data_IF_003544754737
#
_entry.id   IF_003544754737
#
_cell.length_a   1.000
_cell.length_b   1.000
_cell.length_c   1.000
_cell.angle_alpha   90.00
_cell.angle_beta   90.00
_cell.angle_gamma   90.00
#
_symmetry.space_group_name_H-M   'P 1'
#
loop_
_entity.id
_entity.type
_entity.pdbx_description
1 polymer ?
#
# COMPACT_ATOMS: atom_id res chain seq x y z
N UNK A 1 -5.26 -4.71 -16.84
CA UNK A 1 -5.37 -5.33 -15.21
C UNK A 1 -4.66 -5.19 -14.08
N UNK A 2 -4.09 -3.88 -14.55
CA UNK A 2 -3.18 -2.96 -13.13
C UNK A 2 -3.83 -2.17 -12.18
N UNK A 3 -5.11 -2.18 -12.29
CA UNK A 3 -5.92 -0.97 -11.24
C UNK A 3 -6.36 -1.05 -9.67
N UNK A 4 -7.18 -2.43 -10.03
CA UNK A 4 -7.76 -2.95 -8.61
C UNK A 4 -6.51 -3.57 -7.60
N UNK A 5 -5.33 -4.21 -7.79
CA UNK A 5 -4.42 -4.63 -7.23
C UNK A 5 -4.20 -3.37 -6.48
N UNK A 6 -3.71 -2.55 -6.74
CA UNK A 6 -2.90 -1.49 -6.45
C UNK A 6 -3.13 -0.48 -4.62
N UNK A 7 -4.43 -0.67 -4.62
CA UNK A 7 -4.87 0.40 -3.32
C UNK A 7 -5.26 -0.42 -1.89
N UNK A 8 -5.03 -1.79 -1.73
CA UNK A 8 -4.87 -2.10 -0.75
C UNK A 8 -2.95 -2.23 -0.31
N UNK A 9 -2.48 -2.14 -1.22
CA UNK A 9 -1.23 -2.16 -1.61
C UNK A 9 -0.30 -0.65 -0.98
N UNK A 10 -1.12 0.10 -1.56
CA UNK A 10 -1.12 1.72 -1.10
C UNK A 10 -1.17 2.01 0.33
N UNK A 11 -1.63 1.61 1.39
CA UNK A 11 -1.93 1.42 2.58
C UNK A 11 -0.40 1.62 4.10
N UNK A 12 -0.17 2.64 4.36
CA UNK A 12 0.32 2.57 5.29
C UNK A 12 0.04 2.60 7.06
N UNK A 13 0.57 2.01 8.06
CA UNK A 13 0.16 2.03 9.37
C UNK A 13 -0.28 3.34 9.69
N UNK A 14 -1.22 4.19 10.59
CA UNK A 14 -1.41 5.30 10.95
C UNK A 14 0.03 5.45 11.34
N UNK A 15 0.29 4.46 12.70
CA UNK A 15 1.78 4.80 13.85
C UNK A 15 2.72 5.90 12.97
N UNK A 16 2.89 5.62 11.05
CA UNK A 16 3.78 6.27 10.47
C UNK A 16 3.31 7.73 10.76
N UNK A 17 2.58 8.53 10.68
CA UNK A 17 1.62 9.85 10.61
C UNK A 17 1.92 10.21 12.53
N UNK A 18 1.19 9.58 13.17
CA UNK A 18 1.67 9.94 14.86
C UNK A 18 3.20 10.24 15.13
N UNK A 19 4.07 9.21 14.46
CA UNK A 19 5.33 9.42 14.69
C UNK A 19 5.75 10.45 14.16
N UNK A 20 5.59 11.14 12.76
CA UNK A 20 5.84 11.85 12.02
C UNK A 20 5.13 13.75 12.85
N UNK A 21 4.20 13.44 13.46
CA UNK A 21 3.76 14.62 14.26
C UNK A 21 4.42 14.54 15.35
N UNK A 22 4.86 13.73 16.38
CA UNK A 22 5.86 13.28 17.54
C UNK A 22 7.14 14.28 16.91
N UNK A 23 7.84 14.01 16.20
CA UNK A 23 9.01 14.57 15.55
C UNK A 23 8.83 15.87 15.24
N UNK A 24 7.57 16.18 14.60
CA UNK A 24 7.96 17.96 13.69
C UNK A 24 7.80 18.49 15.05
N UNK A 25 6.72 17.99 15.90
CA UNK A 25 6.25 19.15 16.96
C UNK A 25 7.70 19.38 18.14
N UNK A 26 9.02 18.44 17.77
CA UNK A 26 9.86 19.03 18.48
C UNK A 26 10.74 20.18 17.21
N UNK A 27 10.57 19.80 16.46
CA UNK A 27 10.58 21.37 15.65
C UNK A 27 10.05 22.74 15.91
N UNK A 28 9.12 22.88 16.84
CA UNK A 28 7.68 23.66 17.21
C UNK A 28 7.13 23.87 16.02
N UNK A 29 6.84 22.98 15.12
CA UNK A 29 5.65 23.06 14.28
C UNK A 29 4.23 22.00 15.02
N UNK A 30 3.26 23.03 14.33
CA UNK A 30 1.83 22.20 15.22
C UNK A 30 1.37 20.98 13.98
N UNK A 31 0.76 20.31 14.71
CA UNK A 31 -0.01 19.09 14.09
C UNK A 31 -1.07 19.89 13.11
N UNK A 32 -1.91 20.83 13.09
CA UNK A 32 -2.74 21.27 12.64
C UNK A 32 -1.94 21.89 11.29
N UNK A 33 -0.87 22.25 11.84
CA UNK A 33 0.10 23.12 10.35
C UNK A 33 0.23 22.07 9.22
N UNK A 34 0.65 21.18 10.08
CA UNK A 34 1.00 19.51 9.30
C UNK A 34 0.39 18.97 8.73
N UNK A 35 -1.30 18.93 9.17
CA UNK A 35 -2.00 17.68 8.47
C UNK A 35 -2.51 18.87 8.08
N UNK A 36 -3.09 20.03 7.39
CA UNK A 36 -3.52 21.49 7.20
C UNK A 36 -4.50 21.11 5.99
N UNK A 37 -3.55 20.47 5.38
CA UNK A 37 -3.63 20.17 3.44
C UNK A 37 -4.31 18.56 3.32
N UNK A 38 -4.85 18.06 4.38
CA UNK A 38 -5.29 16.11 4.47
C UNK A 38 -6.56 16.10 4.71
N UNK A 39 -6.98 14.64 4.87
CA UNK A 39 -8.17 14.26 5.83
C UNK A 39 -8.12 14.04 6.56
N UNK A 40 -7.22 13.90 7.32
CA UNK A 40 -6.49 13.14 8.81
C UNK A 40 -6.94 14.32 9.80
N UNK A 41 -8.01 13.67 10.44
CA UNK A 41 -8.37 14.29 11.93
C UNK A 41 -7.38 13.72 13.18
N UNK A 42 -7.67 14.58 13.95
CA UNK A 42 -7.62 14.56 15.21
C UNK A 42 -7.96 13.38 16.29
N UNK A 43 -9.28 12.76 15.59
CA UNK A 43 -9.88 11.56 16.06
C UNK A 43 -9.13 10.72 15.37
N UNK A 44 -8.70 10.44 14.15
CA UNK A 44 -7.59 9.39 13.51
C UNK A 44 -6.17 9.42 14.49
N UNK A 45 -5.87 9.86 14.66
CA UNK A 45 -4.87 9.84 15.29
C UNK A 45 -4.94 9.22 16.79
N UNK A 46 -6.07 9.42 17.53
CA UNK A 46 -6.13 8.70 18.75
C UNK A 46 -6.94 7.43 18.85
N UNK A 47 -6.92 6.77 17.15
CA UNK A 47 -7.37 5.62 17.13
C UNK A 47 -6.47 4.67 17.03
N UNK A 48 -6.36 3.27 18.07
CA UNK A 48 -5.63 2.11 18.50
C UNK A 48 -5.01 1.69 16.52
N UNK A 49 -5.79 1.51 15.77
CA UNK A 49 -5.57 0.43 14.26
C UNK A 49 -5.95 2.11 13.53
N UNK A 50 -5.46 2.39 12.77
CA UNK A 50 -5.85 3.21 11.31
C UNK A 50 -4.86 3.16 10.20
N UNK A 51 -5.39 3.71 8.93
CA UNK A 51 -4.13 3.46 7.99
C UNK A 51 -4.57 4.64 6.77
N UNK A 52 -3.36 4.98 6.44
CA UNK A 52 -2.97 6.17 5.47
C UNK A 52 -2.97 5.91 4.65
N UNK A 53 -3.09 6.53 3.35
CA UNK A 53 -2.86 6.53 2.00
C UNK A 53 -1.69 6.79 1.76
N UNK A 54 -0.44 5.96 1.50
CA UNK A 54 0.90 6.00 1.49
C UNK A 54 1.36 7.45 0.63
N UNK A 55 0.83 7.93 -0.39
CA UNK A 55 0.96 8.95 -1.08
C UNK A 55 0.91 10.26 -0.31
N UNK A 56 -0.04 10.20 0.36
CA UNK A 56 -0.91 11.22 1.90
C UNK A 56 0.62 11.62 2.66
N UNK A 57 1.24 10.16 2.76
CA UNK A 57 1.90 10.06 3.42
C UNK A 57 3.14 10.67 3.67
N UNK A 58 3.48 10.38 2.23
CA UNK A 58 4.49 10.60 1.42
C UNK A 58 4.80 12.03 1.45
N UNK A 59 3.88 12.66 1.05
CA UNK A 59 3.32 14.02 0.81
C UNK A 59 3.86 14.68 2.00
N UNK A 60 3.41 13.97 3.41
CA UNK A 60 3.59 15.04 4.44
C UNK A 60 4.69 14.68 5.05
N UNK A 61 5.62 13.78 4.34
CA UNK A 61 6.71 13.67 5.17
C UNK A 61 7.71 14.91 4.44
N UNK A 62 7.08 15.00 2.71
CA UNK A 62 7.83 16.11 1.89
C UNK A 62 7.80 17.37 2.76
N UNK A 63 6.48 17.46 3.48
CA UNK A 63 5.94 18.77 3.82
C UNK A 63 6.74 18.74 5.14
N UNK A 64 7.36 18.25 5.77
CA UNK A 64 8.00 18.20 6.70
C UNK A 64 9.70 18.62 6.75
N UNK A 65 9.99 18.21 5.32
CA UNK A 65 10.97 17.89 5.11
C UNK A 65 11.32 19.73 4.53
N UNK A 66 10.55 20.23 3.91
CA UNK A 66 9.79 21.66 3.56
C UNK A 66 10.00 22.72 4.69
N UNK A 67 9.23 22.37 5.71
CA UNK A 67 9.11 23.06 7.04
C UNK A 67 10.16 23.12 7.92
N UNK A 68 10.94 22.36 7.91
CA UNK A 68 11.90 22.11 8.79
C UNK A 68 12.97 22.68 8.16
N UNK A 69 13.35 22.83 7.09
CA UNK A 69 14.60 23.19 6.09
C UNK A 69 15.72 21.85 6.34
N UNK A 70 15.07 20.47 6.81
CA UNK A 70 16.02 19.90 6.97
C UNK A 70 15.84 18.60 6.27
N UNK A 71 16.44 18.57 5.17
CA UNK A 71 16.69 17.38 4.29
C UNK A 71 16.88 15.54 4.91
N UNK A 72 17.20 16.01 6.63
CA UNK A 72 17.86 14.36 6.95
C UNK A 72 16.74 13.85 7.72
N UNK A 73 15.12 14.75 7.79
CA UNK A 73 14.45 14.88 8.71
C UNK A 73 13.29 13.21 8.81
N UNK A 74 13.59 12.61 7.19
CA UNK A 74 12.95 11.28 7.48
C UNK A 74 14.09 10.73 8.26
N UNK A 75 15.28 10.67 8.43
CA UNK A 75 16.43 9.87 9.36
C UNK A 75 15.83 10.05 10.49
N UNK A 76 15.83 11.50 10.99
CA UNK A 76 15.47 11.86 11.82
C UNK A 76 14.37 11.11 13.08
N UNK A 77 13.27 11.16 11.94
CA UNK A 77 12.17 10.17 12.11
C UNK A 77 12.31 9.08 12.64
N UNK A 78 13.18 8.01 11.66
CA UNK A 78 13.80 6.92 11.45
C UNK A 78 14.21 6.25 12.83
N UNK A 79 14.83 7.27 13.39
CA UNK A 79 15.58 6.80 14.83
C UNK A 79 14.94 6.95 15.99
N UNK A 80 14.02 7.39 15.83
CA UNK A 80 12.36 7.15 16.91
C UNK A 80 11.26 5.86 16.56
N UNK A 81 11.76 5.06 16.03
CA UNK A 81 10.82 3.82 14.88
C UNK A 81 11.47 2.76 15.82
N UNK A 82 10.42 1.94 16.33
CA UNK A 82 10.41 0.99 17.45
C UNK A 82 9.67 -0.39 16.69
N UNK A 83 10.53 -1.28 17.17
CA UNK A 83 9.75 -2.35 16.65
C UNK A 83 8.15 -2.90 16.93
N UNK A 84 7.90 -2.69 17.86
CA UNK A 84 6.65 -2.48 18.36
C UNK A 84 5.25 -1.73 17.17
N UNK A 85 5.70 -1.01 16.81
CA UNK A 85 5.00 -0.18 15.60
C UNK A 85 4.40 -1.12 14.63
N UNK A 86 5.03 -2.43 14.31
CA UNK A 86 4.48 -3.54 13.46
C UNK A 86 3.71 -4.38 14.15
N UNK A 87 2.80 -3.80 15.27
CA UNK A 87 1.76 -4.77 16.24
C UNK A 87 2.43 -5.79 16.60
N UNK A 88 1.27 -6.93 16.17
CA UNK A 88 1.95 -8.57 16.44
C UNK A 88 3.22 -9.12 15.47
N UNK A 89 3.26 -8.47 14.17
CA UNK A 89 5.01 -8.64 13.82
C UNK A 89 6.19 -7.99 14.68
N UNK A 90 6.01 -7.50 15.04
CA UNK A 90 6.92 -6.40 15.50
C UNK A 90 6.68 -7.32 17.33
N UNK A 91 5.58 -7.45 17.95
CA UNK A 91 6.25 -8.06 19.27
C UNK A 91 7.03 -9.99 18.88
N UNK A 92 6.20 -10.92 17.75
CA UNK A 92 6.95 -11.58 17.61
C UNK A 92 8.71 -11.78 16.93
N UNK A 93 9.26 -10.41 16.49
CA UNK A 93 10.28 -9.83 16.41
C UNK A 93 11.01 -10.05 17.39
N UNK A 94 10.43 -8.88 18.57
CA UNK A 94 10.96 -8.68 19.85
C UNK A 94 11.42 -10.28 20.39
N UNK A 95 10.05 -10.93 20.56
CA UNK A 95 10.64 -12.43 21.19
C UNK A 95 11.23 -13.11 20.67
N UNK A 96 11.38 -13.30 19.58
CA UNK A 96 12.69 -13.96 19.03
C UNK A 96 13.92 -14.52 19.61
N UNK A 97 14.14 -15.61 19.56
CA UNK A 97 15.52 -16.25 20.18
C UNK A 97 16.72 -15.52 19.41
N UNK A 98 16.81 -15.12 17.97
CA UNK A 98 17.58 -14.34 17.85
C UNK A 98 17.35 -13.52 16.33
N UNK A 99 18.12 -12.52 16.37
CA UNK A 99 18.49 -11.33 14.74
C UNK A 99 17.49 -12.23 14.22
N UNK A 100 18.46 -13.48 13.77
CA UNK A 100 18.31 -14.58 12.09
C UNK A 100 16.41 -14.12 12.30
N UNK A 101 15.87 -15.06 13.16
CA UNK A 101 14.61 -15.06 13.32
C UNK A 101 13.85 -14.00 13.23
N UNK A 102 14.31 -13.23 13.94
CA UNK A 102 13.53 -11.98 13.96
C UNK A 102 13.38 -11.33 12.79
N UNK A 103 14.48 -11.30 11.71
CA UNK A 103 14.50 -10.70 10.58
C UNK A 103 13.79 -11.50 9.52
N UNK A 104 13.32 -12.55 10.04
CA UNK A 104 12.57 -13.42 8.85
C UNK A 104 11.10 -13.75 9.20
N UNK A 105 11.02 -13.47 10.72
CA UNK A 105 9.80 -12.90 10.92
C UNK A 105 9.02 -11.45 10.25
N UNK A 106 9.47 -10.18 10.51
CA UNK A 106 9.43 -9.68 9.78
C UNK A 106 9.47 -9.50 7.82
N UNK A 107 10.17 -10.12 7.34
CA UNK A 107 10.41 -10.54 6.07
C UNK A 107 9.04 -11.55 5.62
N UNK A 108 8.89 -12.07 6.39
CA UNK A 108 7.37 -13.13 6.34
C UNK A 108 6.14 -12.30 6.48
N UNK A 109 6.43 -11.71 7.25
CA UNK A 109 4.89 -10.95 7.56
C UNK A 109 4.74 -9.55 7.69
N UNK A 110 5.73 -8.47 7.30
CA UNK A 110 5.84 -7.25 7.38
C UNK A 110 4.62 -6.62 6.11
N UNK A 111 4.27 -7.54 5.34
CA UNK A 111 3.34 -7.33 4.26
C UNK A 111 2.21 -6.75 4.70
N UNK A 112 1.47 -7.57 5.77
CA UNK A 112 0.32 -7.53 6.96
C UNK A 112 -0.18 -6.23 7.19
N UNK A 113 1.23 -5.23 7.44
CA UNK A 113 0.99 -3.47 8.28
C UNK A 113 1.04 -2.90 7.10
N UNK A 114 2.44 -2.98 6.31
CA UNK A 114 2.90 -1.87 5.46
C UNK A 114 3.01 -2.90 3.78
N UNK A 115 1.75 -2.81 3.22
CA UNK A 115 1.74 -3.13 2.15
C UNK A 115 2.15 -2.86 0.55
N UNK A 116 3.08 -2.13 0.83
CA UNK A 116 3.87 -0.76 -0.17
C UNK A 116 4.59 -1.06 -0.29
N UNK A 117 6.35 -1.63 0.32
CA UNK A 117 7.14 -2.71 0.59
C UNK A 117 7.31 -4.30 0.91
N UNK A 118 8.36 -4.90 0.37
CA UNK A 118 9.02 -6.23 1.26
C UNK A 118 9.59 -6.21 1.28
N UNK A 119 10.65 -7.22 2.71
CA UNK A 119 11.83 -6.96 3.25
C UNK A 119 11.85 -8.73 2.10
N UNK A 120 13.64 -9.09 2.26
CA UNK A 120 14.36 -10.17 1.87
C UNK A 120 15.46 -10.28 2.25
N UNK A 121 15.72 -11.00 3.29
CA UNK A 121 16.99 -10.99 4.01
C UNK A 121 17.99 -12.42 3.05
N UNK A 122 18.79 -11.89 2.75
CA UNK A 122 19.92 -12.48 2.31
C UNK A 122 21.28 -12.66 2.30
N UNK A 123 22.35 -13.74 2.29
CA UNK A 123 22.94 -13.72 2.71
C UNK A 123 24.25 -13.99 1.88
N UNK A 124 25.48 -12.87 1.59
CA UNK A 124 26.42 -12.88 0.59
C UNK A 124 27.84 -12.88 1.71
N UNK A 125 28.34 -13.88 1.17
CA UNK A 125 29.80 -14.23 2.06
C UNK A 125 29.44 -13.92 3.59
N UNK A 126 30.36 -12.79 3.90
CA UNK A 126 30.19 -13.00 5.53
C UNK A 126 29.13 -11.33 5.67
N UNK A 127 28.54 -11.19 4.56
CA UNK A 127 27.58 -9.92 5.30
C UNK A 127 26.22 -10.80 5.34
N UNK A 128 25.16 -9.99 6.47
CA UNK A 128 23.86 -10.30 5.63
C UNK A 128 23.14 -9.32 5.08
N UNK A 129 22.59 -9.21 4.32
CA UNK A 129 21.53 -7.87 3.51
C UNK A 129 19.96 -8.12 3.77
N UNK A 130 19.62 -7.43 4.48
CA UNK A 130 17.82 -6.64 4.43
C UNK A 130 17.57 -6.37 3.41
N UNK A 131 17.44 -6.46 1.94
CA UNK A 131 16.79 -5.77 0.82
C UNK A 131 15.34 -5.25 1.00
N UNK A 132 15.43 -4.72 0.52
CA UNK A 132 14.07 -3.44 0.74
C UNK A 132 13.45 -3.64 -0.95
N UNK A 133 12.10 -4.03 -1.87
CA UNK A 133 11.81 -3.80 -2.52
C UNK A 133 10.31 -3.37 -2.23
N UNK A 134 9.95 -2.42 -3.37
CA UNK A 134 8.50 -1.22 -2.89
C UNK A 134 8.09 -1.55 -4.26
N UNK A 135 6.85 -1.34 -4.14
CA UNK A 135 6.06 -1.18 -5.20
C UNK A 135 5.64 0.15 -6.17
N UNK A 136 6.25 1.51 -4.97
CA UNK A 136 6.27 2.36 -5.49
C UNK A 136 6.67 3.12 -6.71
N UNK A 137 6.27 4.47 -7.63
CA UNK A 137 6.71 4.96 -8.80
C UNK A 137 8.25 5.51 -7.95
N UNK A 138 9.53 5.20 -8.40
CA UNK A 138 10.54 6.15 -8.10
C UNK A 138 10.57 7.35 -8.72
N UNK A 139 10.08 8.36 -7.55
CA UNK A 139 10.29 9.70 -7.17
C UNK A 139 11.60 10.16 -6.29
N UNK A 140 11.98 11.56 -6.43
CA UNK A 140 12.35 12.21 -5.19
C UNK A 140 11.64 12.25 -3.67
N UNK A 141 10.53 12.05 -4.06
CA UNK A 141 9.48 12.37 -2.57
C UNK A 141 9.32 10.43 -1.96
N UNK A 142 9.53 9.70 -3.14
CA UNK A 142 9.21 8.11 -2.97
C UNK A 142 10.93 7.79 -2.05
N UNK A 143 12.08 8.64 -2.61
CA UNK A 143 13.21 8.44 -1.97
C UNK A 143 13.62 8.41 -0.75
N UNK A 144 12.90 9.79 -0.36
CA UNK A 144 12.49 10.38 1.18
C UNK A 144 11.89 9.13 2.11
N UNK A 145 10.93 8.41 1.46
CA UNK A 145 10.08 7.33 2.22
C UNK A 145 11.30 6.27 2.23
N UNK A 146 11.90 6.00 1.38
CA UNK A 146 12.59 4.91 1.26
C UNK A 146 13.98 4.59 2.15
N UNK A 147 14.55 5.64 2.27
CA UNK A 147 15.87 6.37 3.27
C UNK A 147 14.99 6.37 4.94
N UNK A 148 14.06 6.22 5.05
CA UNK A 148 13.13 6.83 5.90
C UNK A 148 13.08 4.97 6.74
N UNK A 149 12.42 4.39 5.42
CA UNK A 149 12.48 2.69 5.68
C UNK A 149 13.82 2.59 6.17
N UNK A 150 14.42 2.49 4.97
CA UNK A 150 16.45 1.78 5.37
C UNK A 150 16.62 2.06 6.72
N UNK A 151 16.75 3.66 7.21
CA UNK A 151 17.03 4.00 8.37
C UNK A 151 16.62 3.13 9.40
N UNK A 152 14.54 3.31 9.36
CA UNK A 152 14.19 2.69 10.27
C UNK A 152 14.59 1.17 10.60
N UNK A 153 14.55 -0.02 9.89
CA UNK A 153 14.98 -1.11 10.26
C UNK A 153 16.44 -0.75 10.36
N UNK A 154 17.79 -0.61 10.03
CA UNK A 154 18.88 -0.09 10.50
C UNK A 154 18.89 -0.12 11.95
N UNK A 155 18.20 0.94 12.86
CA UNK A 155 18.12 0.94 13.92
C UNK A 155 16.88 0.43 14.84
N UNK A 156 16.26 -0.77 13.71
CA UNK A 156 15.66 -1.66 14.46
C UNK A 156 16.41 -2.83 15.14
N UNK A 157 17.30 -2.95 14.24
CA UNK A 157 18.04 -3.98 14.21
C UNK A 157 19.41 -4.01 15.27
N UNK A 158 19.86 -2.54 15.12
CA UNK A 158 20.74 -2.12 16.00
C UNK A 158 20.00 -2.58 17.62
N UNK A 159 18.74 -1.79 17.84
CA UNK A 159 17.99 -1.48 18.70
C UNK A 159 17.69 -3.38 19.98
N UNK A 160 17.50 -4.50 18.88
CA UNK A 160 17.02 -5.57 18.52
C UNK A 160 18.57 -6.65 19.09
N UNK A 161 19.82 -6.22 18.77
CA UNK A 161 20.84 -6.74 19.20
C UNK A 161 21.77 -6.03 20.54
N UNK A 162 20.91 -4.92 20.75
CA UNK A 162 22.37 -3.82 21.63
C UNK A 162 23.20 -3.66 21.57
N UNK A 163 24.28 -3.73 20.54
CA UNK A 163 25.28 -3.97 20.30
C UNK A 163 26.14 -2.78 19.13
N UNK A 164 26.95 -1.95 19.32
CA UNK A 164 27.30 -0.75 18.57
C UNK A 164 28.63 -1.47 17.54
N UNK A 165 27.52 -1.94 16.20
CA UNK A 165 28.29 -2.75 15.16
C UNK A 165 28.08 -1.90 13.67
N UNK A 166 29.26 -2.11 13.01
CA UNK A 166 28.81 -1.16 11.59
C UNK A 166 27.67 -1.66 10.88
N UNK A 167 26.80 -0.90 10.64
CA UNK A 167 25.79 -1.51 9.70
C UNK A 167 25.54 -0.54 8.57
N UNK A 168 25.47 -1.00 7.68
CA UNK A 168 25.69 0.19 6.47
C UNK A 168 24.30 0.22 5.85
N UNK A 169 23.62 1.48 5.18
CA UNK A 169 22.23 1.79 4.65
C UNK A 169 22.94 1.95 2.64
N UNK A 170 22.44 1.25 2.09
CA UNK A 170 22.58 1.21 0.85
C UNK A 170 21.17 1.56 0.01
N UNK A 171 21.32 2.62 -0.77
CA UNK A 171 20.60 3.44 -1.26
C UNK A 171 20.72 3.82 -2.56
N UNK A 172 19.51 3.55 -3.92
CA UNK A 172 20.03 3.84 -4.99
C UNK A 172 20.05 5.15 -5.68
N UNK A 173 19.33 5.67 -4.95
CA UNK A 173 19.19 7.46 -4.65
C UNK A 173 20.55 8.15 -4.86
N UNK A 174 20.65 9.25 -5.59
CA UNK A 174 21.67 10.36 -5.51
C UNK A 174 21.88 10.55 -3.84
N UNK A 175 22.72 11.13 -3.36
CA UNK A 175 22.99 11.71 -2.08
C UNK A 175 22.38 12.85 -2.26
N UNK A 176 21.36 13.10 -1.14
CA UNK A 176 20.60 14.21 -0.85
C UNK A 176 20.44 14.55 0.38
N UNK A 177 20.85 14.02 1.48
CA UNK A 177 21.29 14.27 3.05
C UNK A 177 22.88 13.86 4.09
N UNK A 178 22.46 14.54 4.54
CA UNK A 178 24.08 13.81 5.36
C UNK A 178 23.13 13.87 7.11
N UNK A 179 23.70 12.64 7.30
CA UNK A 179 23.65 12.10 8.59
C UNK A 179 24.60 10.92 9.44
N UNK A 180 24.95 11.04 10.19
CA UNK A 180 25.88 10.60 10.83
C UNK A 180 25.47 9.01 11.54
N UNK A 181 24.56 8.87 11.83
CA UNK A 181 24.12 7.52 12.73
C UNK A 181 24.03 6.47 12.04
N UNK A 182 24.45 6.40 11.02
CA UNK A 182 24.96 5.33 9.62
C UNK A 182 25.91 5.40 8.78
N UNK A 183 26.48 4.38 8.42
CA UNK A 183 27.18 4.36 7.26
C UNK A 183 26.51 4.36 5.93
N UNK A 184 25.83 5.38 5.23
CA UNK A 184 25.88 5.21 4.08
C UNK A 184 26.08 5.25 2.79
N UNK A 185 25.68 4.38 1.77
CA UNK A 185 26.21 4.08 0.31
C UNK A 185 25.06 4.52 -0.64
N UNK A 186 25.19 6.25 -1.19
CA UNK A 186 24.57 6.03 -2.71
C UNK A 186 24.89 5.43 -3.60
N UNK A 187 23.71 5.79 -5.29
CA UNK A 187 24.11 5.15 -5.89
C UNK A 187 24.24 3.78 -6.10
N UNK A 188 23.39 3.19 -5.41
CA UNK A 188 23.65 1.38 -5.22
C UNK A 188 22.21 0.90 -5.98
N UNK A 189 22.56 -0.24 -6.53
CA UNK A 189 21.78 -1.25 -7.71
C UNK A 189 20.39 -1.61 -6.58
N UNK A 190 20.67 -1.85 -5.05
CA UNK A 190 19.64 -2.36 -4.63
C UNK A 190 19.21 -1.48 -3.44
N UNK A 191 18.12 -0.98 -2.78
CA UNK A 191 18.43 -0.59 -1.52
C UNK A 191 18.45 -1.77 -0.33
N UNK A 192 19.00 -1.38 0.51
CA UNK A 192 19.43 -2.39 1.57
C UNK A 192 20.09 -1.90 3.02
N UNK A 193 19.69 -2.74 4.07
CA UNK A 193 20.79 -2.76 5.08
C UNK A 193 21.65 -3.58 4.95
N UNK A 194 22.84 -3.30 5.39
CA UNK A 194 23.89 -4.59 5.57
C UNK A 194 24.60 -4.52 6.78
N UNK A 195 25.21 -5.95 7.22
CA UNK A 195 25.75 -5.61 8.41
C UNK A 195 26.09 -7.59 8.46
N UNK A 196 27.03 -7.71 9.53
CA UNK A 196 27.99 -8.77 9.48
C UNK A 196 27.19 -10.16 9.57
N UNK A 197 27.03 -11.20 8.77
CA UNK A 197 26.17 -12.15 9.02
C UNK A 197 26.39 -12.88 10.76
N UNK A 198 27.47 -12.67 11.50
CA UNK A 198 27.60 -13.15 12.71
C UNK A 198 26.40 -13.12 13.54
N UNK A 199 26.01 -11.59 13.63
CA UNK A 199 25.15 -10.42 13.84
C UNK A 199 23.82 -11.38 14.05
N UNK A 200 23.30 -12.48 12.77
CA UNK A 200 21.95 -13.07 12.98
C UNK A 200 22.25 -14.07 14.06
N UNK A 201 23.13 -14.07 14.55
CA UNK A 201 23.13 -15.64 15.72
C UNK A 201 23.48 -14.73 17.00
N UNK A 202 23.01 -13.67 17.00
CA UNK A 202 23.41 -13.26 18.33
C UNK A 202 21.67 -13.50 19.08
N UNK A 203 21.81 -14.27 19.93
CA UNK A 203 20.53 -14.16 21.64
C UNK A 203 20.04 -12.76 21.39
N UNK A 204 18.54 -12.23 21.63
CA UNK A 204 17.80 -11.16 21.88
C UNK A 204 17.84 -11.43 23.25
N UNK A 205 17.99 -10.27 23.87
CA UNK A 205 17.88 -10.40 25.65
C UNK A 205 16.08 -10.09 25.53
N UNK A 206 15.35 -9.99 25.04
CA UNK A 206 14.02 -9.85 24.85
C UNK A 206 12.92 -10.93 24.58
N UNK A 207 13.99 -12.15 24.11
CA UNK A 207 13.38 -13.56 23.84
C UNK A 207 12.84 -14.05 24.71
N UNK A 208 11.10 -14.80 24.55
CA UNK A 208 10.52 -15.37 24.89
C UNK A 208 9.65 -16.31 23.99
N UNK A 209 10.21 -17.55 24.20
CA UNK A 209 9.08 -18.61 23.61
C UNK A 209 8.18 -18.47 23.57
N UNK A 210 7.23 -18.28 24.65
CA UNK A 210 5.76 -17.89 25.00
C UNK A 210 4.65 -17.05 24.12
N UNK A 211 5.25 -15.87 24.62
CA UNK A 211 4.78 -14.60 23.68
C UNK A 211 5.62 -14.77 22.23
N UNK A 212 6.85 -15.36 21.83
CA UNK A 212 6.46 -15.30 20.43
C UNK A 212 5.49 -16.04 19.95
N UNK A 213 5.24 -17.45 20.28
CA UNK A 213 4.54 -18.67 19.69
C UNK A 213 2.57 -17.83 19.65
N UNK A 214 2.15 -17.45 20.94
CA UNK A 214 1.20 -16.48 20.62
C UNK A 214 1.39 -15.03 19.79
N UNK A 215 2.18 -14.58 19.81
CA UNK A 215 2.26 -13.46 18.75
C UNK A 215 2.47 -13.95 16.87
N UNK A 216 3.26 -15.18 16.83
CA UNK A 216 2.98 -15.75 15.69
C UNK A 216 1.89 -16.59 15.27
N UNK A 217 0.88 -16.83 15.99
CA UNK A 217 -0.51 -17.66 16.17
C UNK A 217 -1.39 -16.46 15.96
N UNK A 218 -0.95 -14.93 16.16
CA UNK A 218 -2.01 -14.42 16.20
C UNK A 218 -1.23 -13.35 14.24
N UNK A 219 -0.31 -13.35 13.90
CA UNK A 219 0.18 -13.23 12.58
C UNK A 219 -0.63 -14.47 11.64
N UNK A 220 -0.89 -15.23 12.08
CA UNK A 220 -0.77 -16.35 11.22
C UNK A 220 -2.61 -16.09 11.08
N UNK A 221 -3.18 -15.89 11.64
CA UNK A 221 -4.82 -15.55 11.78
C UNK A 221 -5.09 -14.39 10.94
N UNK A 222 -4.42 -13.35 11.50
CA UNK A 222 -4.13 -12.13 10.69
C UNK A 222 -4.18 -12.39 9.09
N UNK A 223 -3.02 -13.14 8.51
CA UNK A 223 -2.49 -13.36 7.18
C UNK A 223 -4.15 -14.02 6.38
N UNK A 224 -4.62 -15.53 7.30
CA UNK A 224 -5.52 -16.04 6.68
C UNK A 224 -7.49 -14.54 6.98
N UNK A 225 -7.01 -14.14 7.70
CA UNK A 225 -8.19 -13.04 7.34
C UNK A 225 -7.98 -12.38 6.41
N UNK A 226 -6.27 -11.91 6.11
CA UNK A 226 -5.99 -10.88 5.19
C UNK A 226 -6.47 -11.56 3.76
N UNK A 227 -6.10 -12.91 3.73
CA UNK A 227 -6.36 -13.58 2.15
C UNK A 227 -7.68 -14.40 2.34
N UNK A 228 -8.43 -14.40 3.26
CA UNK A 228 -10.14 -15.29 3.10
C UNK A 228 -10.66 -13.51 2.54
N UNK A 229 -10.39 -12.51 3.52
CA UNK A 229 -11.07 -11.22 2.92
C UNK A 229 -11.09 -11.09 1.21
N UNK A 230 -9.50 -10.84 0.95
CA UNK A 230 -8.97 -10.74 -0.14
C UNK A 230 -9.32 -11.79 -1.16
N UNK A 231 -9.78 -12.75 -1.11
CA UNK A 231 -10.56 -14.01 -1.71
C UNK A 231 -12.36 -13.95 -2.16
N UNK A 232 -12.49 -13.07 -0.70
CA UNK A 232 -14.08 -13.04 -0.87
C UNK A 232 -13.99 -11.71 -2.09
N UNK A 233 -13.40 -10.61 -1.69
CA UNK A 233 -13.50 -9.67 -2.59
C UNK A 233 -12.97 -9.71 -3.93
N UNK A 234 -11.90 -10.65 -3.95
CA UNK A 234 -12.15 -10.81 -5.66
C UNK A 234 -13.19 -11.59 -6.23
N UNK A 235 -13.82 -12.27 -5.51
CA UNK A 235 -15.21 -13.31 -5.77
C UNK A 235 -16.21 -12.57 -5.76
N UNK A 236 -16.54 -11.60 -5.14
CA UNK A 236 -17.73 -10.51 -4.87
C UNK A 236 -17.28 -9.56 -6.40
N UNK A 237 -16.17 -9.02 -6.63
CA UNK A 237 -15.98 -8.10 -8.16
C UNK A 237 -16.02 -9.05 -9.16
N UNK A 238 -15.64 -10.05 -9.06
CA UNK A 238 -15.72 -10.89 -10.31
C UNK A 238 -17.42 -10.98 -10.80
N UNK A 239 -17.79 -11.67 -9.52
CA UNK A 239 -19.64 -11.83 -9.67
C UNK A 239 -19.83 -10.80 -10.21
N UNK A 240 -19.60 -9.52 -9.65
CA UNK A 240 -20.43 -8.05 -9.96
C UNK A 240 -20.52 -8.13 -11.52
N UNK A 241 -19.10 -8.28 -11.86
CA UNK A 241 -18.74 -7.87 -13.16
C UNK A 241 -19.25 -9.28 -14.01
N UNK A 242 -19.37 -10.23 -13.74
CA UNK A 242 -20.30 -11.27 -14.46
C UNK A 242 -21.62 -11.15 -14.56
N UNK A 243 -22.33 -10.78 -13.81
CA UNK A 243 -23.88 -9.62 -13.35
C UNK A 243 -24.14 -8.65 -14.83
N UNK A 244 -23.11 -7.88 -14.82
CA UNK A 244 -23.33 -6.91 -15.60
C UNK A 244 -22.78 -7.20 -17.05
N UNK A 245 -21.87 -7.92 -16.89
CA UNK A 245 -21.81 -8.61 -18.51
C UNK A 245 -23.17 -9.23 -19.31
N UNK A 246 -23.31 -9.65 -18.03
CA UNK A 246 -24.76 -11.05 -18.54
C UNK A 246 -26.13 -10.05 -18.76
N UNK A 247 -26.18 -9.43 -18.30
CA UNK A 247 -27.44 -8.03 -18.45
C UNK A 247 -26.69 -7.23 -19.79
N UNK A 248 -25.90 -7.11 -19.85
CA UNK A 248 -24.80 -6.33 -21.35
C UNK A 248 -25.61 -6.92 -22.88
N UNK A 249 -25.06 -8.62 -22.64
CA UNK A 249 -25.34 -9.31 -23.69
C UNK A 249 -26.94 -9.82 -23.65
N UNK A 250 -28.03 -9.80 -22.52
CA UNK A 250 -29.59 -9.59 -22.84
C UNK A 250 -30.12 -8.18 -22.96
N UNK A 251 -29.36 -7.46 -23.22
CA UNK A 251 -29.93 -6.43 -23.45
C UNK A 251 -30.84 -5.68 -22.39
N UNK A 252 -30.70 -6.15 -21.11
CA UNK A 252 -31.33 -5.93 -20.38
C UNK A 252 -30.81 -4.86 -18.65
N UNK A 253 -29.32 -4.16 -19.56
CA UNK A 253 -28.12 -3.50 -18.22
C UNK A 253 -29.23 -2.29 -17.47
N UNK A 254 -30.42 -1.67 -18.41
CA UNK A 254 -31.27 -0.78 -18.09
C UNK A 254 -32.32 -1.24 -16.78
N UNK A 255 -32.20 -1.98 -16.39
CA UNK A 255 -33.25 -3.01 -15.13
C UNK A 255 -32.19 -3.03 -14.08
N UNK A 256 -30.62 -3.69 -14.59
CA UNK A 256 -29.81 -3.98 -13.84
C UNK A 256 -29.53 -2.82 -12.62
N UNK A 257 -29.80 -3.09 -10.78
CA UNK A 257 -29.55 -1.87 -10.41
C UNK A 257 -28.93 -2.43 -8.98
N UNK A 258 -28.60 -1.76 -7.78
CA UNK A 258 -27.45 -2.14 -7.06
C UNK A 258 -28.36 -2.92 -5.93
N UNK A 259 -29.70 -3.25 -5.48
CA UNK A 259 -30.27 -4.51 -5.40
C UNK A 259 -30.72 -4.95 -5.20
N UNK A 260 -30.74 -5.59 -7.04
CA UNK A 260 -30.68 -6.71 -8.33
C UNK A 260 -29.69 -7.25 -7.38
N UNK A 261 -28.64 -6.50 -7.75
CA UNK A 261 -27.23 -7.22 -7.60
C UNK A 261 -26.80 -8.01 -6.41
N UNK A 262 -27.34 -7.43 -5.42
CA UNK A 262 -27.24 -7.52 -4.28
C UNK A 262 -28.02 -9.14 -4.02
N UNK A 263 -29.29 -9.00 -4.22
CA UNK A 263 -30.36 -10.14 -4.20
C UNK A 263 -29.53 -11.21 -5.04
N UNK A 264 -29.00 -11.37 -5.81
CA UNK A 264 -28.27 -12.53 -6.36
C UNK A 264 -26.96 -12.35 -6.02
N UNK A 265 -26.31 -12.13 -5.38
CA UNK A 265 -25.26 -12.17 -4.56
C UNK A 265 -25.67 -12.55 -2.82
N UNK A 266 -26.76 -12.72 -2.83
CA UNK A 266 -27.61 -13.15 -1.25
C UNK A 266 -26.85 -12.34 0.11
N UNK A 267 -26.50 -11.30 -0.46
CA UNK A 267 -26.39 -10.11 0.53
C UNK A 267 -27.58 -9.02 0.50
N UNK A 268 -27.25 -7.53 1.59
CA UNK A 268 -27.87 -6.86 1.64
C UNK A 268 -27.37 -5.59 0.58
N UNK A 269 -28.00 -4.97 0.19
CA UNK A 269 -27.68 -3.60 -0.57
C UNK A 269 -27.02 -2.85 0.28
N UNK A 270 -26.94 -2.39 1.61
CA UNK A 270 -25.99 -1.98 2.05
C UNK A 270 -24.62 -2.79 2.41
N UNK A 271 -24.78 -3.96 2.86
CA UNK A 271 -23.39 -4.88 2.59
C UNK A 271 -22.69 -4.30 1.57
N UNK A 272 -23.19 -4.52 0.21
CA UNK A 272 -22.80 -4.54 -1.32
C UNK A 272 -22.47 -2.94 -1.46
N UNK A 273 -22.74 -1.94 -1.13
CA UNK A 273 -22.36 -0.92 -1.06
C UNK A 273 -21.48 -0.22 -0.14
N UNK A 274 -21.59 -0.95 1.10
CA UNK A 274 -20.35 -0.67 2.09
C UNK A 274 -18.82 -1.24 1.42
N UNK A 275 -18.96 -2.91 0.52
CA UNK A 275 -18.32 -3.26 0.29
C UNK A 275 -17.28 -2.47 -1.41
N UNK A 276 -18.44 -1.98 -1.74
CA UNK A 276 -18.17 -0.62 -3.20
C UNK A 276 -17.29 0.58 -2.50
N UNK A 277 -17.84 0.72 -1.26
CA UNK A 277 -16.77 1.74 -1.13
C UNK A 277 -15.84 1.86 0.19
N UNK A 278 -15.45 0.14 0.24
CA UNK A 278 -14.50 0.05 0.64
C UNK A 278 -12.75 -0.52 -0.78
N UNK A 279 -13.36 -0.56 -1.63
CA UNK A 279 -13.30 -0.94 -3.06
C UNK A 279 -12.75 0.39 -3.57
N UNK A 280 -13.16 1.58 -2.85
CA UNK A 280 -12.87 3.29 -3.71
C UNK A 280 -13.88 3.13 -5.17
N UNK A 281 -15.30 2.23 -5.24
CA UNK A 281 -15.48 2.11 -6.45
C UNK A 281 -17.20 2.65 -5.89
N UNK A 282 -17.81 2.61 -7.27
CA UNK A 282 -19.36 2.38 -7.38
C UNK A 282 -20.11 1.63 -8.06
N UNK A 283 -21.33 1.07 -8.30
CA UNK A 283 -21.99 0.45 -9.11
C UNK A 283 -21.70 0.98 -10.40
N UNK A 284 -22.04 2.03 -10.38
CA UNK A 284 -21.91 2.85 -11.82
C UNK A 284 -20.70 3.22 -12.32
N UNK A 285 -19.78 3.11 -11.37
CA UNK A 285 -18.30 3.19 -11.82
C UNK A 285 -18.17 1.69 -12.35
N UNK A 286 -18.45 0.68 -11.96
CA UNK A 286 -18.52 -0.41 -12.31
C UNK A 286 -18.91 -0.96 -14.01
N UNK A 287 -20.13 -0.31 -13.70
CA UNK A 287 -21.06 -0.50 -14.90
C UNK A 287 -20.44 0.63 -16.00
N UNK A 288 -19.75 1.64 -15.94
CA UNK A 288 -19.32 2.34 -16.85
C UNK A 288 -17.81 1.74 -17.25
N UNK A 289 -16.69 0.24 -16.35
CA UNK A 289 -15.84 0.17 -16.78
C UNK A 289 -15.95 -0.91 -17.83
N UNK A 290 -16.83 -1.98 -17.23
CA UNK A 290 -17.79 -3.23 -18.09
C UNK A 290 -17.92 -2.58 -19.51
N UNK A 291 -18.62 -1.51 -19.53
CA UNK A 291 -19.04 -0.49 -20.88
C UNK A 291 -18.31 -0.22 -21.80
N UNK A 292 -16.95 0.53 -21.07
CA UNK A 292 -15.84 1.10 -22.01
C UNK A 292 -14.99 -0.38 -22.33
N UNK A 293 -14.61 -1.41 -22.03
CA UNK A 293 -13.97 -2.83 -22.39
C UNK A 293 -14.68 -3.22 -23.53
N UNK A 294 -16.44 -3.41 -23.48
CA UNK A 294 -16.78 -3.57 -24.59
C UNK A 294 -17.01 -3.00 -25.43
N UNK A 295 -17.16 -1.49 -25.18
CA UNK A 295 -17.25 -0.31 -26.38
C UNK A 295 -15.83 -0.59 -27.39
N UNK A 296 -14.53 -0.63 -26.32
CA UNK A 296 -13.22 -0.42 -26.99
C UNK A 296 -13.40 -1.82 -27.84
N UNK A 297 -12.97 -3.06 -27.49
CA UNK A 297 -13.88 -4.22 -28.22
C UNK A 297 -14.02 -3.96 -29.22
N UNK A 298 -15.81 -3.77 -29.48
CA UNK A 298 -16.42 -4.06 -30.48
C UNK A 298 -16.17 -2.35 -31.59
N UNK A 299 -15.70 -1.56 -31.08
CA UNK A 299 -15.20 -0.83 -32.23
C UNK A 299 -13.24 -1.10 -32.62
N UNK A 300 -12.63 -2.01 -32.06
CA UNK A 300 -11.74 -2.59 -32.85
C UNK A 300 -11.93 -3.37 -33.69
N UNK A 301 -12.86 -4.26 -33.36
CA UNK A 301 -13.44 -5.45 -34.51
C UNK A 301 -14.34 -4.89 -35.29
N UNK A 302 -14.58 -3.34 -35.53
CA UNK A 302 -14.88 -2.50 -36.80
C UNK A 302 -16.49 -3.67 -37.73
N UNK A 303 -17.07 -4.26 -37.12
CA UNK A 303 -18.16 -5.00 -37.11
C UNK A 303 -19.22 -4.38 -37.25
N UNK A 304 -19.50 -3.84 -36.37
CA UNK A 304 -20.94 -2.50 -36.03
C UNK A 304 -20.68 -1.13 -36.13
N UNK A 305 -21.72 -1.24 -36.37
CA UNK A 305 -22.05 0.71 -36.74
C UNK A 305 -21.81 1.71 -34.71
N UNK A 306 -21.59 2.55 -34.97
CA UNK A 306 -21.35 3.80 -34.04
C UNK A 306 -22.73 2.91 -33.03
N UNK A 307 -24.15 3.23 -33.67
CA UNK A 307 -25.40 3.03 -33.32
C UNK A 307 -25.81 2.09 -32.81
N UNK A 308 -25.24 0.40 -33.60
CA UNK A 308 -25.54 -0.59 -33.03
C UNK A 308 -24.49 -0.99 -31.45
N UNK A 309 -23.42 -0.31 -31.88
CA UNK A 309 -22.52 -0.41 -30.44
C UNK A 309 -23.39 0.52 -29.23
N UNK A 310 -23.86 1.56 -29.51
CA UNK A 310 -24.60 2.34 -28.34
C UNK A 310 -25.68 1.92 -27.85
N UNK A 311 -26.25 0.85 -28.36
CA UNK A 311 -27.65 -0.12 -28.31
C UNK A 311 -27.26 -0.92 -27.63
N UNK A 312 -25.99 -1.70 -28.18
CA UNK A 312 -25.76 -2.95 -27.47
C UNK A 312 -25.38 -2.58 -25.64
N UNK A 313 -24.67 -1.37 -25.65
CA UNK A 313 -24.44 -1.29 -24.50
C UNK A 313 -25.64 -0.29 -23.78
N UNK A 314 -26.61 -0.70 -23.85
CA UNK A 314 -27.86 0.19 -23.61
C UNK A 314 -28.03 1.46 -22.91
N UNK A 315 -27.35 2.39 -24.56
CA UNK A 315 -27.61 3.44 -24.08
C UNK A 315 -29.41 4.26 -24.97
N UNK A 316 -29.41 5.29 -24.63
CA UNK A 316 -30.63 5.57 -24.83
C UNK A 316 -30.39 5.97 -26.84
N UNK A 317 -29.59 6.98 -27.02
CA UNK A 317 -28.69 7.39 -28.15
C UNK A 317 -27.63 7.08 -28.27
N UNK A 318 -26.76 7.53 -29.69
CA UNK A 318 -25.62 7.60 -29.76
C UNK A 318 -25.28 9.08 -29.58
N UNK A 319 -25.57 9.97 -28.92
CA UNK A 319 -24.77 10.92 -28.53
C UNK A 319 -24.87 10.64 -27.21
N UNK A 320 -25.58 9.83 -25.95
CA UNK A 320 -25.23 9.63 -24.48
C UNK A 320 -23.94 8.78 -24.54
N UNK A 321 -23.89 7.55 -25.66
CA UNK A 321 -22.55 7.22 -25.67
C UNK A 321 -21.40 7.95 -26.44
N UNK A 322 -21.39 8.37 -26.89
CA UNK A 322 -19.99 9.14 -27.41
C UNK A 322 -19.42 10.12 -26.38
N UNK A 323 -20.86 10.77 -25.90
CA UNK A 323 -19.82 11.61 -24.28
C UNK A 323 -19.44 10.77 -23.23
N UNK A 324 -20.46 9.56 -23.13
CA UNK A 324 -19.43 8.86 -21.98
C UNK A 324 -18.28 8.27 -22.42
N UNK A 325 -18.20 7.86 -23.63
CA UNK A 325 -17.21 7.42 -23.89
C UNK A 325 -15.78 8.38 -24.47
N UNK A 326 -16.42 9.33 -24.70
CA UNK A 326 -14.98 10.24 -24.70
C UNK A 326 -14.35 11.04 -23.41
N UNK A 327 -15.52 10.82 -22.52
CA UNK A 327 -15.22 11.04 -20.65
C UNK A 327 -14.43 9.98 -20.37
N UNK A 328 -14.23 8.66 -20.93
CA UNK A 328 -13.52 7.66 -20.46
C UNK A 328 -12.09 7.42 -21.20
N UNK A 329 -12.46 7.87 -22.29
CA UNK A 329 -11.15 7.83 -23.37
C UNK A 329 -10.14 8.44 -23.78
N UNK A 330 -10.79 9.77 -23.36
CA UNK A 330 -10.57 11.38 -23.94
C UNK A 330 -10.40 11.76 -25.67
N UNK A 331 -11.33 10.54 -25.56
CA UNK A 331 -11.54 10.39 -27.81
C UNK A 331 -13.07 10.07 -27.97
N UNK A 332 -13.32 10.63 -28.99
CA UNK A 332 -14.87 10.55 -29.56
C UNK A 332 -14.74 8.49 -29.98
N UNK A 333 -15.62 7.93 -30.14
CA UNK A 333 -16.02 6.37 -30.98
C UNK A 333 -15.10 6.31 -32.21
N UNK A 334 -15.76 7.77 -32.97
CA UNK A 334 -15.47 7.56 -34.19
C UNK A 334 -14.22 8.13 -34.53
N UNK A 335 -13.39 8.92 -33.67
CA UNK A 335 -11.77 8.84 -33.65
C UNK A 335 -11.01 7.94 -33.35
N UNK A 336 -11.52 7.24 -32.19
CA UNK A 336 -10.87 5.52 -31.55
C UNK A 336 -11.09 4.39 -32.39
N UNK A 337 -12.25 4.60 -33.50
CA UNK A 337 -12.07 3.41 -34.69
C UNK A 337 -11.02 3.08 -35.75
N UNK A 338 -10.91 4.66 -35.62
CA UNK A 338 -9.48 5.00 -37.27
C UNK A 338 -8.14 4.49 -36.72
#
# INVERSE_FOLDING_TARGET
MINGVSMLLSKLPGTYVNLLIETIEEWGISSEEILADTHITFEDLQKTYWYVDSKVFIQLLEKSVRLTGNAAFPIIMANKMKVSHYGNVGIAAMSSKNLDQALRVLEEFIGLYCGVFKLRLEIEGEKAFLYLTYILVESESTNKFIAFLAASFANIIRKLIKTESDIFIFLKQKQSFINNNFAYKFEQVKDAVSFDRELLNIHLETADEIVFKLAMKQCIRDTDKHIKSRQTKSIIRSRIIELIETSLIQKNIGQLNLSEVAKQLNISSRTLQRYLEIEDTTFKALIAEVRKQYAEAMLIQNELSIQEISECLGYADVSHFSRAFKNWTGVTPKAFRK
#
